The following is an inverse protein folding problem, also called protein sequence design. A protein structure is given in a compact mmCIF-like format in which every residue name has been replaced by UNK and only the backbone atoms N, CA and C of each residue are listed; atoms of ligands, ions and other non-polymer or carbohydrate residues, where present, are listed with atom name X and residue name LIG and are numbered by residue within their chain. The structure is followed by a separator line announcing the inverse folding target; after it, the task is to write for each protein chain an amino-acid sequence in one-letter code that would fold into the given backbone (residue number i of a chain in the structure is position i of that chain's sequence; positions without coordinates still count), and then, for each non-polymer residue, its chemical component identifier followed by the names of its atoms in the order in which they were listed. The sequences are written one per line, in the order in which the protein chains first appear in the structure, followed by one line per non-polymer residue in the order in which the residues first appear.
data_IF_756336368227
#
_entry.id   IF_756336368227
#
_cell.length_a   1.000
_cell.length_b   1.000
_cell.length_c   1.000
_cell.angle_alpha   90.00
_cell.angle_beta   90.00
_cell.angle_gamma   90.00
#
_symmetry.space_group_name_H-M   'P 1'
#
loop_
_entity.id
_entity.type
_entity.pdbx_description
1 polymer ?
#
# COMPACT_ATOMS: atom_id res chain seq x y z
N UNK A 1 -5.39 -17.90 -7.55
CA UNK A 1 -4.98 -16.92 -7.22
C UNK A 1 -3.67 -16.61 -8.22
N UNK A 2 -3.16 -14.95 -8.47
CA UNK A 2 -2.41 -14.87 -9.65
C UNK A 2 -1.12 -13.92 -8.74
N UNK A 3 0.00 -14.46 -8.96
CA UNK A 3 1.59 -14.54 -7.85
C UNK A 3 2.51 -13.43 -9.23
N UNK A 4 2.50 -11.80 -8.95
CA UNK A 4 3.04 -11.36 -10.25
C UNK A 4 5.04 -11.48 -9.08
N UNK A 5 5.73 -11.37 -10.28
CA UNK A 5 7.22 -11.22 -9.67
C UNK A 5 7.54 -9.73 -10.48
N UNK A 6 8.41 -9.24 -9.67
CA UNK A 6 9.17 -8.18 -10.22
C UNK A 6 9.75 -8.17 -11.92
N UNK A 7 9.91 -9.36 -12.29
CA UNK A 7 10.14 -9.14 -13.88
C UNK A 7 8.67 -8.95 -14.52
N UNK A 8 7.59 -9.92 -14.18
CA UNK A 8 6.54 -9.72 -14.27
C UNK A 8 5.70 -8.65 -14.45
N UNK A 9 6.12 -7.42 -13.63
CA UNK A 9 5.47 -5.94 -13.25
C UNK A 9 6.25 -5.02 -13.44
N UNK A 10 7.66 -5.43 -14.31
CA UNK A 10 8.09 -4.52 -15.33
C UNK A 10 7.88 -4.97 -16.66
N UNK A 11 7.60 -6.01 -17.12
CA UNK A 11 6.94 -5.99 -19.00
C UNK A 11 5.94 -5.45 -18.66
N UNK A 12 4.69 -5.20 -17.76
CA UNK A 12 3.59 -4.79 -18.11
C UNK A 12 3.20 -3.31 -17.58
N UNK A 13 3.71 -3.02 -16.63
CA UNK A 13 3.92 -1.67 -16.16
C UNK A 13 5.26 -0.64 -16.50
N UNK A 14 5.16 0.70 -17.43
CA UNK A 14 5.56 1.53 -17.12
C UNK A 14 5.60 2.99 -16.38
N UNK A 15 6.58 3.37 -16.65
CA UNK A 15 6.59 4.92 -15.83
C UNK A 15 5.41 5.89 -16.54
N UNK A 16 5.21 5.68 -17.70
CA UNK A 16 4.20 6.55 -18.13
C UNK A 16 2.81 5.78 -18.20
N UNK A 17 3.08 4.34 -18.06
CA UNK A 17 1.43 3.83 -17.73
C UNK A 17 0.97 4.17 -16.16
N UNK A 18 2.06 3.90 -15.34
CA UNK A 18 2.00 4.58 -13.93
C UNK A 18 1.18 6.18 -13.69
N UNK A 19 2.22 7.09 -14.34
CA UNK A 19 1.70 8.35 -14.31
C UNK A 19 0.26 8.33 -14.97
N UNK A 20 -0.26 7.49 -16.01
CA UNK A 20 -1.78 8.39 -16.36
C UNK A 20 -2.84 7.20 -15.45
N UNK A 21 -2.39 6.16 -15.00
CA UNK A 21 -3.29 5.82 -14.02
C UNK A 21 -3.39 6.37 -12.99
N UNK A 22 -2.34 7.21 -12.27
CA UNK A 22 -2.39 7.83 -10.97
C UNK A 22 -3.16 8.92 -11.50
N UNK A 23 -3.30 9.65 -12.85
CA UNK A 23 -4.11 10.88 -13.07
C UNK A 23 -5.50 10.74 -13.18
N UNK A 24 -5.60 9.66 -13.61
CA UNK A 24 -7.20 9.53 -13.78
C UNK A 24 -7.79 8.84 -12.35
N UNK A 25 -7.00 8.28 -11.64
CA UNK A 25 -7.46 7.65 -10.33
C UNK A 25 -7.56 8.88 -9.11
N UNK A 26 -6.74 9.93 -9.57
CA UNK A 26 -6.35 11.27 -8.78
C UNK A 26 -8.08 12.18 -9.10
N UNK A 27 -8.51 12.42 -10.39
CA UNK A 27 -9.13 12.92 -10.91
C UNK A 27 -10.86 11.63 -10.58
N UNK A 28 -10.91 10.46 -10.49
CA UNK A 28 -11.84 10.22 -10.17
C UNK A 28 -11.99 10.37 -8.60
N UNK A 29 -11.34 10.44 -7.98
CA UNK A 29 -11.13 10.98 -6.14
C UNK A 29 -11.86 12.42 -6.24
N UNK A 30 -11.36 12.80 -6.80
CA UNK A 30 -11.69 14.46 -6.46
C UNK A 30 -13.57 14.07 -7.32
N UNK A 31 -14.02 13.20 -8.16
CA UNK A 31 -15.34 13.55 -8.05
C UNK A 31 -16.49 12.46 -7.59
N UNK A 32 -15.58 12.06 -6.64
CA UNK A 32 -16.50 10.79 -5.55
C UNK A 32 -16.03 9.08 -6.10
N UNK A 33 -15.02 9.24 -7.45
CA UNK A 33 -15.60 7.84 -8.31
C UNK A 33 -14.76 6.78 -7.57
N UNK A 34 -13.61 7.16 -6.30
CA UNK A 34 -12.46 6.42 -6.09
C UNK A 34 -12.63 6.26 -4.94
N UNK A 35 -11.84 5.89 -4.00
CA UNK A 35 -11.87 5.36 -2.56
C UNK A 35 -10.26 5.39 -2.12
N UNK A 36 -9.71 5.83 -1.08
CA UNK A 36 -8.73 5.88 -0.63
C UNK A 36 -8.51 5.63 1.01
N UNK A 37 -8.79 4.75 1.69
CA UNK A 37 -8.68 4.65 3.07
C UNK A 37 -7.33 5.15 3.97
N UNK A 38 -7.85 5.52 4.95
CA UNK A 38 -6.35 6.25 5.68
C UNK A 38 -5.82 4.68 6.32
N UNK A 39 -4.64 4.78 6.67
CA UNK A 39 -3.56 3.67 6.31
C UNK A 39 -4.00 3.44 7.67
N UNK A 40 -4.31 2.17 7.99
CA UNK A 40 -4.22 1.79 9.84
C UNK A 40 -3.06 1.10 10.21
N UNK A 41 -2.75 1.24 11.20
CA UNK A 41 -1.53 1.33 11.76
C UNK A 41 -1.71 0.51 12.92
N UNK A 42 -0.74 -0.88 13.90
CA UNK A 42 -1.40 -1.39 15.01
C UNK A 42 -0.03 -1.58 15.01
N UNK A 43 0.28 -1.67 16.92
CA UNK A 43 1.58 -1.09 16.89
C UNK A 43 1.42 -1.90 18.48
N UNK A 44 2.77 -2.87 18.68
CA UNK A 44 3.25 -3.98 19.58
C UNK A 44 4.36 -3.99 20.05
N UNK A 45 4.80 -4.09 21.73
CA UNK A 45 6.25 -3.92 21.76
C UNK A 45 6.84 -5.08 21.31
N UNK A 46 8.13 -5.01 21.11
CA UNK A 46 9.07 -6.21 20.78
C UNK A 46 9.70 -6.69 22.30
N UNK A 47 8.91 -7.80 22.40
CA UNK A 47 9.35 -8.37 23.75
C UNK A 47 10.85 -9.51 23.84
N UNK A 48 11.76 -8.42 23.23
CA UNK A 48 13.16 -9.47 23.19
C UNK A 48 13.97 -8.49 23.64
N UNK A 49 14.93 -8.96 24.30
CA UNK A 49 15.93 -7.75 24.73
C UNK A 49 16.74 -7.51 24.10
N UNK A 50 16.99 -7.96 22.98
CA UNK A 50 17.77 -7.70 21.60
C UNK A 50 17.44 -6.66 21.21
N UNK A 51 16.31 -6.15 21.54
CA UNK A 51 15.77 -4.98 20.45
C UNK A 51 14.81 -4.16 21.46
N UNK A 52 15.49 -3.31 22.91
CA UNK A 52 14.74 -2.65 23.95
C UNK A 52 14.20 -1.32 22.96
N UNK A 53 13.15 -0.77 23.49
CA UNK A 53 12.35 -0.13 22.99
C UNK A 53 11.48 -0.34 21.25
N UNK A 54 11.90 -1.12 20.96
CA UNK A 54 11.65 -1.70 19.48
C UNK A 54 10.10 -2.16 19.48
N UNK A 55 9.01 -1.96 18.54
CA UNK A 55 8.07 -2.13 18.30
C UNK A 55 7.92 -2.86 16.96
N UNK A 56 6.64 -3.74 17.11
CA UNK A 56 6.51 -4.20 15.68
C UNK A 56 5.10 -3.30 15.25
N UNK A 57 5.34 -2.80 13.91
CA UNK A 57 3.91 -2.32 13.28
C UNK A 57 3.50 -3.02 12.51
N UNK A 58 2.37 -2.88 12.16
CA UNK A 58 1.83 -3.53 11.27
C UNK A 58 0.76 -2.58 10.31
N UNK A 59 0.91 -2.66 9.11
CA UNK A 59 -0.03 -0.98 8.33
C UNK A 59 -0.72 -1.75 7.31
N UNK A 60 -1.59 -1.68 7.36
CA UNK A 60 -2.79 -1.47 5.96
C UNK A 60 -3.62 -0.56 5.33
N UNK A 61 -3.66 -0.56 3.71
CA UNK A 61 -4.21 0.36 3.45
C UNK A 61 -4.77 -0.26 2.08
N UNK A 62 -6.33 0.23 2.13
CA UNK A 62 -6.93 -0.15 0.83
C UNK A 62 -7.22 1.25 -0.24
N UNK A 63 -7.95 0.58 -1.58
CA UNK A 63 -8.54 1.73 -2.22
C UNK A 63 -8.81 0.85 -3.50
N UNK A 64 -9.14 1.79 -4.48
CA UNK A 64 -10.09 1.78 -6.05
C UNK A 64 -10.40 2.44 -6.21
N UNK A 65 -10.64 2.33 -7.57
CA UNK A 65 -11.46 3.78 -8.19
C UNK A 65 -12.58 2.65 -9.40
N UNK A 66 -13.57 3.33 -10.01
CA UNK A 66 -14.39 2.94 -11.07
C UNK A 66 -13.66 2.58 -12.13
N UNK A 67 -13.12 3.29 -12.92
CA UNK A 67 -12.39 3.16 -13.93
C UNK A 67 -11.71 1.93 -14.43
N UNK A 68 -10.91 1.19 -13.27
CA UNK A 68 -9.68 0.43 -13.43
C UNK A 68 -10.64 -0.83 -13.04
N UNK A 69 -12.09 -0.39 -12.26
CA UNK A 69 -12.47 -1.71 -11.93
C UNK A 69 -12.06 -2.66 -10.53
N UNK A 70 -10.93 -2.34 -10.10
CA UNK A 70 -9.85 -3.28 -9.43
C UNK A 70 -9.87 -2.32 -7.85
N UNK A 71 -9.84 -2.98 -6.60
CA UNK A 71 -9.69 -3.06 -5.34
C UNK A 71 -8.33 -3.68 -5.19
N UNK A 72 -7.57 -2.28 -4.65
CA UNK A 72 -6.13 -2.94 -3.49
C UNK A 72 -6.10 -3.12 -2.21
N UNK A 73 -5.16 -3.55 -2.14
CA UNK A 73 -5.34 -3.87 -0.20
C UNK A 73 -3.18 -3.72 -0.72
N UNK A 74 -2.61 -3.04 0.37
CA UNK A 74 -1.68 -3.23 0.40
C UNK A 74 -1.61 -3.38 2.02
N UNK A 75 -0.48 -4.29 2.25
CA UNK A 75 -0.08 -4.61 3.80
C UNK A 75 1.33 -4.62 3.86
N UNK A 76 2.14 -3.95 4.52
CA UNK A 76 3.17 -4.00 5.10
C UNK A 76 3.62 -4.11 6.35
N UNK A 77 4.82 -4.73 7.27
CA UNK A 77 4.81 -5.32 8.36
C UNK A 77 6.29 -4.64 8.84
N UNK A 78 6.67 -4.11 9.84
CA UNK A 78 7.97 -4.08 10.27
C UNK A 78 8.08 -4.07 11.34
N UNK A 79 9.82 -4.12 12.22
CA UNK A 79 10.06 -3.21 13.49
C UNK A 79 11.02 -2.54 13.19
N UNK A 80 10.68 -1.53 14.19
CA UNK A 80 11.30 0.10 14.30
C UNK A 80 11.64 0.51 15.96
N UNK A 81 12.74 0.66 15.99
CA UNK A 81 13.28 1.56 17.33
C UNK A 81 12.77 2.66 17.59
N UNK A 82 12.28 3.37 19.11
CA UNK A 82 12.10 4.22 19.00
C UNK A 82 12.62 5.16 19.60
N UNK A 83 12.90 6.28 19.03
CA UNK A 83 13.65 7.74 19.31
C UNK A 83 13.69 8.71 20.08
#
# INVERSE_FOLDING_TARGET
MRILSNDDVKQVLTVEECMKALEVAYKEYALGKAANRPRNHTYFPVMDERYPGFQYRFKSQEGGNISSGVWALRITSDMAGVE
#
